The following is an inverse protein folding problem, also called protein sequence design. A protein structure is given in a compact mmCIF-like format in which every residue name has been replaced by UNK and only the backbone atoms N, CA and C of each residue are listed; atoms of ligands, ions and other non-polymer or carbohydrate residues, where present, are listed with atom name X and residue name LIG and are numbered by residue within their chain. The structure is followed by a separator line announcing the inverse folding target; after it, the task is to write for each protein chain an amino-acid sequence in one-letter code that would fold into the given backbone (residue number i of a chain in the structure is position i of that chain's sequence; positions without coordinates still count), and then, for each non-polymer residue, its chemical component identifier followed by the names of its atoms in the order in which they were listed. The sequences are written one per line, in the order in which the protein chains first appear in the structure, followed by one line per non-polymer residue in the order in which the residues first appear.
data_IF_522679776540
#
_entry.id   IF_522679776540
#
_cell.length_a   1.000
_cell.length_b   1.000
_cell.length_c   1.000
_cell.angle_alpha   90.00
_cell.angle_beta   90.00
_cell.angle_gamma   90.00
#
_symmetry.space_group_name_H-M   'P 1'
#
loop_
_entity.id
_entity.type
_entity.pdbx_description
1 polymer ?
#
# COMPACT_ATOMS: atom_id res chain seq x y z
N UNK A 1 -24.88 14.98 -38.92
CA UNK A 1 -24.05 15.17 -37.53
C UNK A 1 -25.22 15.28 -36.36
N UNK A 2 -25.18 14.38 -35.43
CA UNK A 2 -26.42 14.65 -34.60
C UNK A 2 -25.15 14.24 -33.48
N UNK A 3 -25.83 15.57 -32.30
CA UNK A 3 -24.88 15.97 -31.20
C UNK A 3 -25.86 15.55 -30.05
N UNK A 4 -24.43 14.63 -29.88
CA UNK A 4 -25.04 13.82 -28.03
C UNK A 4 -25.13 14.26 -27.33
N UNK A 5 -26.46 14.57 -26.65
CA UNK A 5 -26.65 15.59 -25.38
C UNK A 5 -26.22 14.61 -23.87
N UNK A 6 -25.45 14.78 -23.43
CA UNK A 6 -25.02 14.47 -22.38
C UNK A 6 -26.09 14.49 -21.32
N UNK A 7 -26.61 13.44 -20.16
CA UNK A 7 -27.19 13.68 -19.25
C UNK A 7 -26.43 13.58 -17.99
N UNK A 8 -26.20 14.30 -17.35
CA UNK A 8 -25.59 14.71 -16.05
C UNK A 8 -25.51 13.18 -15.15
N UNK A 9 -24.66 12.53 -15.32
CA UNK A 9 -24.51 11.38 -14.26
C UNK A 9 -23.91 9.87 -15.31
N UNK A 10 -23.01 10.32 -16.01
CA UNK A 10 -22.23 8.91 -16.91
C UNK A 10 -20.74 8.96 -15.77
N UNK A 11 -20.81 8.12 -15.38
CA UNK A 11 -19.33 7.80 -15.33
C UNK A 11 -18.51 7.81 -16.20
N UNK A 12 -17.42 8.41 -16.09
CA UNK A 12 -16.17 8.54 -17.21
C UNK A 12 -15.72 7.11 -17.74
N UNK A 13 -15.79 7.19 -18.43
CA UNK A 13 -15.04 5.28 -19.14
C UNK A 13 -13.48 5.63 -19.37
N UNK A 14 -12.94 5.11 -18.02
CA UNK A 14 -11.44 5.27 -17.61
C UNK A 14 -11.07 4.05 -18.36
N UNK A 15 -10.15 4.12 -19.62
CA UNK A 15 -9.42 3.09 -20.29
C UNK A 15 -8.45 2.70 -18.89
N UNK A 16 -8.39 0.99 -19.25
CA UNK A 16 -7.75 0.61 -18.15
C UNK A 16 -6.03 0.96 -18.31
N UNK A 17 -5.65 0.76 -17.40
CA UNK A 17 -4.30 1.86 -16.90
C UNK A 17 -3.33 0.64 -17.64
N UNK A 18 -3.68 -0.70 -17.32
CA UNK A 18 -2.65 -1.66 -17.79
C UNK A 18 -2.82 -2.23 -19.13
N UNK A 19 -3.82 -1.56 -19.69
CA UNK A 19 -4.19 -1.66 -21.43
C UNK A 19 -3.18 -0.69 -22.08
N UNK A 20 -3.10 0.26 -21.30
CA UNK A 20 -2.70 1.68 -21.34
C UNK A 20 -1.20 1.51 -21.80
N UNK A 21 -0.72 0.58 -20.73
CA UNK A 21 0.69 0.62 -20.37
C UNK A 21 1.39 -0.79 -21.60
N UNK A 22 0.45 -1.22 -22.47
CA UNK A 22 0.54 -2.42 -23.31
C UNK A 22 0.99 -1.56 -24.94
N UNK A 23 -0.30 -0.95 -24.81
CA UNK A 23 -0.16 0.55 -26.49
C UNK A 23 1.31 1.18 -26.88
N UNK A 24 2.13 0.48 -27.51
CA UNK A 24 3.16 1.07 -28.23
C UNK A 24 2.99 2.48 -28.40
N UNK A 25 1.77 2.74 -28.67
CA UNK A 25 1.63 4.09 -29.48
C UNK A 25 1.20 5.08 -28.54
N UNK A 26 1.16 4.45 -26.89
CA UNK A 26 1.25 5.52 -25.81
C UNK A 26 2.57 5.97 -25.67
N UNK A 27 3.28 7.17 -26.24
CA UNK A 27 4.58 7.60 -26.30
C UNK A 27 4.82 8.98 -24.37
N UNK A 28 3.63 8.83 -23.75
CA UNK A 28 3.30 9.59 -22.96
C UNK A 28 2.00 9.38 -22.26
N UNK A 29 2.37 9.73 -20.73
CA UNK A 29 1.28 9.82 -19.71
C UNK A 29 0.37 10.62 -20.35
N UNK A 30 -1.12 9.64 -20.18
CA UNK A 30 -2.08 11.19 -20.27
C UNK A 30 -2.30 12.31 -19.24
N UNK A 31 -2.63 13.39 -19.83
CA UNK A 31 -2.75 14.49 -18.81
C UNK A 31 -3.42 13.93 -17.31
N UNK A 32 -4.54 13.36 -17.65
CA UNK A 32 -5.35 13.10 -16.26
C UNK A 32 -4.87 12.23 -15.24
N UNK A 33 -3.80 11.22 -15.61
CA UNK A 33 -3.07 10.71 -14.67
C UNK A 33 -1.51 12.08 -14.12
N UNK A 34 -1.10 12.75 -14.66
CA UNK A 34 -0.14 14.10 -14.15
C UNK A 34 -0.98 14.68 -13.25
N UNK A 35 -0.10 13.78 -12.02
CA UNK A 35 -0.40 14.64 -10.82
C UNK A 35 0.22 16.07 -11.00
N UNK A 36 -0.73 16.97 -10.79
CA UNK A 36 0.29 18.58 -10.36
C UNK A 36 1.06 18.63 -9.70
N UNK A 37 2.05 19.03 -10.15
CA UNK A 37 3.61 19.32 -8.92
C UNK A 37 2.32 20.53 -7.93
N UNK A 38 2.26 19.58 -6.91
CA UNK A 38 2.15 20.14 -5.68
C UNK A 38 3.53 19.97 -5.33
N UNK A 39 3.93 21.16 -4.91
CA UNK A 39 5.68 21.04 -4.26
C UNK A 39 5.67 20.41 -2.68
N UNK A 40 5.19 19.42 -3.05
CA UNK A 40 5.43 18.15 -1.99
C UNK A 40 7.06 18.32 -1.82
N UNK A 41 7.51 19.31 -1.40
CA UNK A 41 9.08 19.13 -0.56
C UNK A 41 9.25 17.77 0.38
N UNK A 42 8.28 17.01 0.26
CA UNK A 42 8.41 15.79 1.10
C UNK A 42 9.60 14.54 0.51
N UNK A 43 10.02 14.64 -0.80
CA UNK A 43 11.04 14.13 -1.55
C UNK A 43 12.09 14.19 -2.00
N UNK A 44 12.58 15.66 -1.42
CA UNK A 44 14.01 15.84 -1.42
C UNK A 44 14.68 15.53 -0.36
N UNK A 45 14.56 14.92 0.89
CA UNK A 45 14.82 14.57 1.71
C UNK A 45 13.73 13.43 2.55
N UNK A 46 14.11 12.37 1.40
CA UNK A 46 13.77 11.15 2.28
C UNK A 46 14.70 10.77 3.19
N UNK A 47 14.61 11.14 4.42
CA UNK A 47 15.30 10.68 5.47
C UNK A 47 16.05 9.62 5.44
N UNK A 48 16.99 9.11 5.30
CA UNK A 48 17.27 7.59 4.80
C UNK A 48 17.27 7.00 6.24
N UNK A 49 17.05 7.43 7.29
CA UNK A 49 16.91 6.91 8.51
C UNK A 49 15.65 6.32 8.84
N UNK A 50 14.80 6.78 8.13
CA UNK A 50 13.25 6.51 8.48
C UNK A 50 13.12 4.89 8.49
N UNK A 51 13.41 4.28 8.81
CA UNK A 51 12.95 2.58 8.57
C UNK A 51 11.93 2.19 9.25
N UNK A 52 11.14 1.13 8.62
CA UNK A 52 9.58 1.28 8.85
C UNK A 52 9.93 0.14 10.19
N UNK A 53 9.22 0.00 11.11
CA UNK A 53 9.32 -0.40 12.26
C UNK A 53 8.81 -2.40 11.70
N UNK A 54 9.99 -3.13 12.07
CA UNK A 54 9.63 -4.52 11.70
C UNK A 54 9.41 -5.46 12.44
N UNK A 55 7.94 -6.02 12.80
CA UNK A 55 7.58 -6.73 14.16
C UNK A 55 7.82 -8.37 14.08
N UNK A 56 8.84 -8.84 14.73
CA UNK A 56 9.17 -10.36 14.62
C UNK A 56 7.85 -10.88 15.30
N UNK A 57 7.02 -11.52 15.16
CA UNK A 57 6.08 -12.30 15.49
C UNK A 57 6.47 -13.50 16.57
N UNK A 58 7.95 -13.98 15.98
CA UNK A 58 8.11 -15.24 16.80
C UNK A 58 8.68 -14.70 17.77
N UNK A 59 9.46 -13.47 18.31
CA UNK A 59 9.93 -13.13 19.18
C UNK A 59 9.00 -12.45 19.96
N UNK A 60 7.59 -12.17 19.48
CA UNK A 60 6.73 -11.48 20.03
C UNK A 60 5.61 -12.41 20.91
N UNK A 61 5.75 -13.86 20.21
CA UNK A 61 4.92 -14.87 21.30
C UNK A 61 6.06 -16.09 22.46
N UNK A 62 7.52 -15.07 22.36
CA UNK A 62 8.68 -16.12 22.95
C UNK A 62 8.14 -15.57 24.25
N UNK A 63 8.89 -16.23 24.94
CA UNK A 63 8.68 -15.89 26.80
C UNK A 63 9.74 -14.99 27.28
N UNK A 64 11.17 -15.25 26.65
CA UNK A 64 12.34 -14.68 27.14
C UNK A 64 12.34 -13.23 26.10
N UNK A 65 11.48 -13.31 24.90
CA UNK A 65 12.15 -11.71 23.67
C UNK A 65 10.05 -11.18 23.93
N UNK A 66 8.93 -11.57 24.12
CA UNK A 66 7.74 -11.34 24.26
C UNK A 66 7.79 -9.58 24.61
N UNK A 67 8.35 -9.54 25.81
CA UNK A 67 7.97 -8.29 26.39
C UNK A 67 8.68 -7.12 25.32
N UNK A 68 9.90 -7.54 25.15
CA UNK A 68 10.49 -6.36 23.89
C UNK A 68 9.99 -6.05 23.01
N UNK A 69 9.42 -7.23 22.06
CA UNK A 69 8.63 -7.03 21.28
C UNK A 69 7.78 -6.63 21.41
N UNK A 70 6.64 -6.83 22.18
CA UNK A 70 5.24 -5.75 22.30
C UNK A 70 5.88 -4.32 22.23
N UNK A 71 6.72 -4.22 23.81
CA UNK A 71 6.97 -2.13 23.16
C UNK A 71 7.16 -1.86 21.79
N UNK A 72 8.21 -2.72 20.74
CA UNK A 72 8.35 -2.36 19.76
C UNK A 72 7.21 -2.47 18.91
N UNK A 73 6.08 -2.87 19.12
CA UNK A 73 4.66 -2.74 18.42
C UNK A 73 4.01 -2.02 18.76
N UNK A 74 4.25 -1.77 20.39
CA UNK A 74 3.58 -0.20 20.93
C UNK A 74 4.09 0.85 20.03
N UNK A 75 5.01 1.16 20.18
CA UNK A 75 6.00 1.98 19.93
C UNK A 75 5.69 1.92 17.69
N UNK A 76 5.60 1.09 17.58
CA UNK A 76 5.20 1.04 15.96
C UNK A 76 3.79 1.57 16.16
N UNK A 77 2.58 1.60 16.71
CA UNK A 77 1.15 1.98 16.55
C UNK A 77 1.23 3.16 16.98
N UNK A 78 2.00 3.29 18.11
CA UNK A 78 2.13 5.07 18.09
C UNK A 78 2.42 6.29 17.82
N UNK A 79 3.31 5.63 17.19
CA UNK A 79 4.66 6.43 16.43
C UNK A 79 4.45 6.59 15.07
N UNK A 80 3.90 5.19 14.49
CA UNK A 80 3.88 5.12 12.86
C UNK A 80 2.66 5.04 12.19
N UNK A 81 2.15 4.19 13.18
CA UNK A 81 0.64 3.80 12.66
C UNK A 81 0.31 2.81 11.41
N UNK A 82 1.74 2.37 10.84
CA UNK A 82 1.81 1.32 10.41
C UNK A 82 3.37 0.43 10.65
N UNK A 83 3.68 -1.04 10.32
CA UNK A 83 4.95 -1.81 10.62
C UNK A 83 4.80 -2.98 9.17
N UNK A 84 5.70 -3.76 9.47
CA UNK A 84 6.26 -4.78 8.56
C UNK A 84 5.99 -5.75 9.27
N UNK A 85 5.46 -7.00 8.97
CA UNK A 85 5.52 -8.11 10.31
C UNK A 85 6.44 -9.32 9.41
N UNK A 86 7.34 -9.82 10.21
CA UNK A 86 8.29 -10.62 9.82
C UNK A 86 7.83 -12.26 10.67
N UNK A 87 7.76 -13.19 9.66
CA UNK A 87 7.61 -14.82 9.65
C UNK A 87 8.53 -15.66 9.52
N UNK A 88 9.36 -16.15 10.13
CA UNK A 88 10.00 -17.50 9.83
C UNK A 88 9.63 -18.79 9.38
N UNK A 89 8.46 -19.11 9.76
CA UNK A 89 7.29 -20.15 9.26
C UNK A 89 6.23 -20.18 8.45
N UNK A 90 6.53 -20.90 7.62
CA UNK A 90 5.14 -20.80 6.02
C UNK A 90 4.22 -21.42 6.91
N UNK A 91 3.49 -21.98 7.95
CA UNK A 91 2.44 -22.62 8.60
C UNK A 91 2.38 -21.28 9.65
N UNK A 92 2.80 -20.59 10.10
CA UNK A 92 2.52 -19.08 10.54
C UNK A 92 1.68 -17.91 9.04
N UNK A 93 2.46 -17.94 8.67
CA UNK A 93 2.14 -17.10 6.87
C UNK A 93 0.54 -17.79 6.67
N UNK A 94 0.53 -18.97 6.49
CA UNK A 94 -0.91 -19.61 6.44
C UNK A 94 -2.29 -19.42 7.46
N UNK A 95 -1.56 -19.79 8.79
CA UNK A 95 -2.29 -18.70 10.00
C UNK A 95 -2.88 -17.32 9.92
N UNK A 96 -1.85 -16.94 9.25
CA UNK A 96 -2.40 -15.26 9.28
C UNK A 96 -2.71 -15.38 7.89
N UNK A 97 -3.38 -15.81 7.06
CA UNK A 97 -3.84 -15.84 6.08
C UNK A 97 -4.77 -15.88 6.31
N UNK A 98 -5.31 -16.51 7.10
CA UNK A 98 -6.81 -17.17 7.77
C UNK A 98 -7.23 -15.94 9.09
N UNK A 99 -6.33 -15.56 9.91
CA UNK A 99 -6.45 -14.53 10.75
C UNK A 99 -6.87 -12.90 10.36
N UNK A 100 -5.64 -12.53 9.24
CA UNK A 100 -5.83 -11.26 8.78
C UNK A 100 -6.35 -11.27 7.21
N UNK A 101 -6.54 -12.10 6.93
CA UNK A 101 -7.21 -12.28 5.39
C UNK A 101 -8.36 -11.22 4.77
N UNK A 102 -9.35 -10.31 6.13
CA UNK A 102 -9.88 -9.40 5.90
C UNK A 102 -8.80 -8.11 6.13
N UNK A 103 -7.71 -7.99 6.37
CA UNK A 103 -6.70 -6.57 6.36
C UNK A 103 -5.85 -7.14 5.42
N UNK A 104 -4.41 -7.99 5.01
CA UNK A 104 -4.22 -8.02 3.80
C UNK A 104 -5.12 -8.21 2.62
N UNK A 105 -6.19 -8.69 2.72
CA UNK A 105 -7.00 -8.19 0.74
C UNK A 105 -6.88 -6.50 1.11
N UNK A 106 -7.27 -5.65 2.18
CA UNK A 106 -7.11 -4.45 1.76
C UNK A 106 -6.04 -3.20 1.80
N UNK A 107 -4.90 -4.38 2.08
CA UNK A 107 -3.70 -3.93 1.86
C UNK A 107 -3.20 -4.39 0.65
N UNK A 108 -3.13 -5.45 0.02
CA UNK A 108 -3.21 -5.93 -1.23
C UNK A 108 -4.26 -5.17 -2.44
N UNK A 109 -5.46 -5.01 -2.00
CA UNK A 109 -5.78 -3.73 -2.89
C UNK A 109 -5.56 -2.56 -2.64
N UNK A 110 -5.27 -1.89 -1.72
CA UNK A 110 -4.64 -0.29 -1.76
C UNK A 110 -3.51 -0.46 -2.24
N UNK A 111 -2.38 -1.67 -2.59
CA UNK A 111 -1.62 -1.77 -3.36
C UNK A 111 -1.93 -2.13 -4.35
N UNK A 112 -2.38 -1.86 -5.29
CA UNK A 112 -3.10 -2.18 -6.47
C UNK A 112 -3.71 -1.35 -7.51
N UNK A 113 -3.81 -0.22 -6.54
CA UNK A 113 -4.53 1.00 -7.34
C UNK A 113 -3.72 2.42 -7.23
#
# INVERSE_FOLDING_TARGET
MEKIKNPSGTSLLVPSVQELAKDDKISTVPPRYIQPQHEDSALSEVDTVLEIPVIDMHRLISEEFGSSELVKLHLACKDWGFFQVYFLSLIMLQYLKDIFGLIYLNLYLVKMF
#
